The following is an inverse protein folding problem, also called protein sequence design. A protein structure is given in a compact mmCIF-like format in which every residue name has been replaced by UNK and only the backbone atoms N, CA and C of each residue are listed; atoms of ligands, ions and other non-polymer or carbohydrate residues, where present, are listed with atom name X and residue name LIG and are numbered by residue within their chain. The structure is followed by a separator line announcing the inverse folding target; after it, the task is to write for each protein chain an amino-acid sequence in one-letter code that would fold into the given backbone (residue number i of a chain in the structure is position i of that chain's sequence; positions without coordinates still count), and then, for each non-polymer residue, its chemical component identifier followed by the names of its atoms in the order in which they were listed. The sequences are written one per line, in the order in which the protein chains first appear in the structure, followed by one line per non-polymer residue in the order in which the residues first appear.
data_IF_755383024362
#
_entry.id   IF_755383024362
#
_cell.length_a   1.000
_cell.length_b   1.000
_cell.length_c   1.000
_cell.angle_alpha   90.00
_cell.angle_beta   90.00
_cell.angle_gamma   90.00
#
_symmetry.space_group_name_H-M   'P 1'
#
loop_
_entity.id
_entity.type
_entity.pdbx_description
1 polymer ?
#
# COMPACT_ATOMS: atom_id res chain seq x y z
N UNK A 1 -12.65 -22.07 13.15
CA UNK A 1 -11.62 -20.94 13.39
C UNK A 1 -11.40 -20.49 11.80
N UNK A 2 -10.99 -19.58 11.33
CA UNK A 2 -11.02 -18.57 9.86
C UNK A 2 -9.80 -19.26 9.52
N UNK A 3 -9.65 -20.26 8.25
CA UNK A 3 -8.14 -20.54 7.94
C UNK A 3 -7.66 -19.51 7.68
N UNK A 4 -6.48 -18.84 8.38
CA UNK A 4 -5.78 -18.04 8.09
C UNK A 4 -5.09 -17.70 7.00
N UNK A 5 -4.81 -19.22 6.42
CA UNK A 5 -4.16 -19.26 5.05
C UNK A 5 -4.81 -19.40 4.03
N UNK A 6 -6.63 -18.97 3.87
CA UNK A 6 -7.34 -19.11 2.62
C UNK A 6 -7.42 -17.61 2.32
N UNK A 7 -6.24 -16.59 2.14
CA UNK A 7 -6.15 -15.37 1.53
C UNK A 7 -6.76 -15.11 0.66
N UNK A 8 -7.35 -15.55 -0.37
CA UNK A 8 -7.91 -15.65 -1.68
C UNK A 8 -6.62 -16.03 -3.28
N UNK A 9 -6.81 -15.38 -4.23
CA UNK A 9 -6.18 -15.94 -5.08
C UNK A 9 -4.47 -14.95 -5.08
N UNK A 10 -3.52 -15.81 -5.76
CA UNK A 10 -2.25 -15.49 -5.73
C UNK A 10 -2.64 -14.68 -6.80
N UNK A 11 -2.11 -12.30 -6.42
CA UNK A 11 -1.75 -11.49 -6.77
C UNK A 11 -0.47 -10.76 -7.46
N UNK A 12 -0.68 -9.46 -7.78
CA UNK A 12 0.86 -8.91 -8.25
C UNK A 12 1.69 -8.68 -6.65
N UNK A 13 2.63 -9.11 -6.86
CA UNK A 13 3.32 -9.56 -5.72
C UNK A 13 4.95 -8.70 -6.25
N UNK A 14 5.28 -7.76 -5.13
CA UNK A 14 6.63 -7.43 -5.66
C UNK A 14 7.81 -8.29 -4.08
N UNK A 15 9.27 -7.18 -4.19
CA UNK A 15 10.07 -8.26 -3.29
C UNK A 15 9.69 -8.16 -2.16
N UNK A 16 8.64 -7.60 -1.31
CA UNK A 16 8.09 -7.21 -0.04
C UNK A 16 7.12 -8.11 0.48
N UNK A 17 6.04 -7.74 -0.60
CA UNK A 17 4.55 -8.55 -0.16
C UNK A 17 4.52 -9.47 -1.33
N UNK A 18 4.16 -10.78 -0.29
CA UNK A 18 3.25 -12.00 -1.43
C UNK A 18 1.51 -11.31 -1.29
N UNK A 19 1.13 -11.28 -2.69
CA UNK A 19 -0.27 -10.39 -2.44
C UNK A 19 -1.13 -11.58 -2.55
N UNK A 20 -2.29 -11.64 -1.77
CA UNK A 20 -3.65 -12.13 -2.60
C UNK A 20 -4.72 -11.57 -2.61
N UNK A 21 -5.88 -11.35 -3.27
CA UNK A 21 -6.71 -10.93 -3.61
C UNK A 21 -8.21 -11.96 -3.56
N UNK A 22 -8.62 -11.35 -2.39
CA UNK A 22 -10.18 -12.10 -2.16
C UNK A 22 -10.95 -10.77 -2.63
N UNK A 23 -12.42 -11.41 -2.40
CA UNK A 23 -13.42 -10.41 -3.27
C UNK A 23 -13.14 -8.71 -2.83
N UNK A 24 -13.42 -8.67 -1.53
CA UNK A 24 -13.35 -6.76 -1.05
C UNK A 24 -11.90 -6.32 -0.87
N UNK A 25 -11.31 -7.94 -0.35
CA UNK A 25 -9.80 -7.21 -0.05
C UNK A 25 -8.76 -7.75 -0.26
N UNK A 26 -7.18 -6.73 -0.03
CA UNK A 26 -6.36 -7.67 -0.65
C UNK A 26 -5.39 -7.86 -0.01
N UNK A 27 -5.00 -9.07 1.06
CA UNK A 27 -4.00 -9.32 1.61
C UNK A 27 -2.56 -9.24 1.05
N UNK A 28 -1.89 -8.79 1.96
CA UNK A 28 -0.46 -8.60 1.60
C UNK A 28 0.42 -9.63 2.77
N UNK A 29 1.27 -10.46 2.43
CA UNK A 29 1.90 -11.00 3.24
C UNK A 29 3.51 -10.69 3.07
N UNK A 30 4.08 -9.74 4.31
CA UNK A 30 5.57 -9.15 3.97
C UNK A 30 6.06 -9.95 5.06
N UNK A 31 7.38 -9.71 4.38
CA UNK A 31 8.30 -10.82 4.39
C UNK A 31 9.54 -9.92 5.68
N UNK A 32 9.20 -8.30 5.67
CA UNK A 32 10.17 -7.56 7.14
C UNK A 32 11.53 -7.20 6.19
N UNK A 33 11.93 -7.03 4.90
CA UNK A 33 13.25 -7.28 4.42
C UNK A 33 13.45 -5.25 4.18
N UNK A 34 12.54 -5.10 3.28
CA UNK A 34 12.63 -3.84 3.66
C UNK A 34 11.89 -2.26 4.65
N UNK A 35 11.57 -3.49 5.68
CA UNK A 35 11.04 -2.98 6.85
C UNK A 35 11.90 -2.26 8.12
N UNK A 36 13.00 -3.48 8.68
CA UNK A 36 13.80 -3.59 9.54
C UNK A 36 12.66 -4.00 10.71
N UNK A 37 11.59 -4.53 11.00
CA UNK A 37 10.94 -5.14 11.57
C UNK A 37 9.73 -4.87 11.49
N UNK A 38 8.63 -5.80 12.54
CA UNK A 38 7.43 -5.13 12.43
C UNK A 38 6.81 -3.93 12.79
N UNK A 39 7.72 -3.65 14.21
CA UNK A 39 7.46 -1.80 14.51
C UNK A 39 7.17 -0.67 12.93
N UNK A 40 8.29 -0.82 12.48
CA UNK A 40 8.58 -0.11 11.57
C UNK A 40 7.97 -0.01 10.08
N UNK A 41 6.86 -1.55 9.87
CA UNK A 41 5.98 -2.04 9.35
C UNK A 41 4.27 -1.36 9.80
N UNK A 42 4.64 -1.67 10.91
CA UNK A 42 3.21 -0.72 11.64
C UNK A 42 3.49 1.00 11.74
N UNK A 43 4.79 1.05 11.40
CA UNK A 43 4.61 3.01 11.65
C UNK A 43 4.38 3.10 9.96
N UNK A 44 4.82 2.50 9.39
CA UNK A 44 4.16 2.86 7.99
C UNK A 44 2.93 2.85 7.29
N UNK A 45 2.12 1.59 7.87
CA UNK A 45 1.38 1.72 7.68
C UNK A 45 0.13 2.63 8.41
N UNK A 46 0.62 3.17 9.66
CA UNK A 46 0.02 3.96 10.60
C UNK A 46 -0.09 5.40 9.52
N UNK A 47 0.80 5.71 8.98
CA UNK A 47 1.14 6.89 7.95
C UNK A 47 0.31 6.86 7.03
N UNK A 48 0.83 5.63 6.13
CA UNK A 48 -0.74 5.42 4.75
C UNK A 48 -1.72 5.49 5.15
N UNK A 49 -2.23 5.25 6.70
CA UNK A 49 -3.98 5.46 7.00
C UNK A 49 -3.93 7.02 7.07
N UNK A 50 -3.12 7.66 7.62
CA UNK A 50 -3.59 8.93 7.68
C UNK A 50 -3.63 9.94 6.39
N UNK A 51 -2.52 9.46 5.24
CA UNK A 51 -2.57 10.37 3.70
C UNK A 51 -3.50 9.59 2.73
N UNK A 52 -3.93 8.42 2.84
CA UNK A 52 -4.51 7.33 1.84
C UNK A 52 -5.56 6.68 3.19
N UNK A 53 -6.80 7.30 3.42
CA UNK A 53 -8.05 6.58 3.95
C UNK A 53 -8.34 5.81 3.46
N UNK A 54 -8.75 6.24 1.63
CA UNK A 54 -9.26 5.01 1.16
C UNK A 54 -8.80 3.52 0.71
N UNK A 55 -7.83 3.32 1.25
CA UNK A 55 -7.05 2.05 1.11
C UNK A 55 -6.14 1.98 2.48
N UNK A 56 -6.75 2.22 3.24
CA UNK A 56 -5.86 2.19 4.76
C UNK A 56 -5.78 0.76 5.31
N UNK A 57 -4.78 0.19 5.48
CA UNK A 57 -4.42 -0.56 5.93
C UNK A 57 -4.90 -1.44 7.38
N UNK A 58 -5.19 -2.48 7.55
CA UNK A 58 -5.71 -3.49 8.67
C UNK A 58 -4.66 -4.41 9.29
N UNK A 59 -4.06 -4.89 10.52
CA UNK A 59 -3.19 -5.72 10.70
C UNK A 59 -4.49 -7.05 10.91
N UNK A 60 -4.02 -8.57 9.84
CA UNK A 60 -5.09 -9.49 9.81
C UNK A 60 -4.49 -10.27 10.82
N UNK A 61 -3.81 -10.33 10.83
CA UNK A 61 -2.61 -11.61 11.71
C UNK A 61 -1.07 -11.76 11.50
N UNK A 62 -0.37 -13.23 11.31
CA UNK A 62 0.65 -13.18 11.43
C UNK A 62 0.86 -14.91 10.41
N UNK A 63 1.57 -15.11 9.41
CA UNK A 63 1.63 -16.17 8.81
C UNK A 63 3.03 -16.74 8.82
N UNK A 64 3.34 -18.00 7.90
CA UNK A 64 4.70 -18.72 8.47
C UNK A 64 5.44 -19.37 9.34
N UNK A 65 4.39 -20.61 10.07
CA UNK A 65 4.18 -21.14 10.86
C UNK A 65 4.81 -22.64 9.98
N UNK A 66 5.38 -23.09 10.96
CA UNK A 66 6.57 -25.11 10.17
C UNK A 66 7.75 -24.19 9.63
N UNK A 67 8.31 -23.86 10.22
CA UNK A 67 10.14 -23.15 10.52
C UNK A 67 10.20 -22.25 9.48
N UNK A 68 9.57 -21.34 9.23
CA UNK A 68 9.77 -19.99 8.07
C UNK A 68 9.80 -18.87 9.32
N UNK A 69 10.44 -17.82 8.81
CA UNK A 69 10.00 -16.58 9.50
C UNK A 69 8.63 -16.00 9.78
N UNK A 70 8.31 -15.70 11.20
CA UNK A 70 7.11 -14.72 11.30
C UNK A 70 6.67 -13.87 10.27
N UNK A 71 5.91 -13.58 9.59
CA UNK A 71 5.32 -12.87 8.16
C UNK A 71 4.12 -12.35 9.00
N UNK A 72 4.59 -10.61 9.27
CA UNK A 72 2.73 -9.91 9.41
C UNK A 72 1.90 -10.03 7.86
N UNK A 73 0.68 -10.62 8.16
CA UNK A 73 -0.28 -10.64 6.92
C UNK A 73 -0.78 -8.83 7.45
N UNK A 74 -1.06 -8.21 6.40
CA UNK A 74 -1.76 -7.57 6.64
C UNK A 74 -2.93 -7.01 5.11
N UNK A 75 -3.98 -6.40 5.54
CA UNK A 75 -5.23 -6.21 4.62
C UNK A 75 -5.29 -4.90 4.14
N UNK A 76 -5.96 -4.80 2.83
CA UNK A 76 -6.83 -3.43 2.19
C UNK A 76 -7.70 -3.71 1.31
N UNK A 77 -9.09 -2.46 1.30
CA UNK A 77 -9.94 -2.66 0.55
C UNK A 77 -9.32 -2.77 -0.65
N UNK A 78 -10.24 -3.68 -1.55
CA UNK A 78 -9.69 -3.78 -2.83
C UNK A 78 -10.56 -3.26 -3.75
N UNK A 79 -10.09 -2.37 -4.38
CA UNK A 79 -10.43 -1.18 -5.50
C UNK A 79 -11.09 -2.23 -6.72
N UNK A 80 -12.08 -2.24 -6.81
CA UNK A 80 -12.67 -3.09 -7.91
C UNK A 80 -12.90 -1.70 -9.53
N UNK A 81 -12.55 -3.08 -10.49
CA UNK A 81 -12.57 -1.63 -11.45
C UNK A 81 -11.50 -1.10 -12.02
N UNK A 82 -10.72 -1.22 -11.19
CA UNK A 82 -10.02 0.15 -11.22
C UNK A 82 -8.52 -0.18 -12.44
N UNK A 83 -8.01 0.92 -13.14
CA UNK A 83 -6.72 0.72 -13.67
C UNK A 83 -5.79 1.68 -12.99
N UNK A 84 -4.41 1.13 -13.77
CA UNK A 84 -2.79 2.11 -13.53
C UNK A 84 -3.53 3.79 -13.34
N UNK A 85 -3.70 4.40 -12.40
CA UNK A 85 -3.25 6.11 -12.55
C UNK A 85 -2.09 6.51 -13.76
N UNK A 86 -2.19 7.28 -15.03
CA UNK A 86 -1.11 7.85 -15.42
C UNK A 86 -0.83 9.05 -14.55
N UNK A 87 0.60 9.57 -14.84
CA UNK A 87 1.18 10.39 -14.45
C UNK A 87 0.56 11.90 -13.87
N UNK A 88 0.33 12.25 -14.95
CA UNK A 88 -0.62 13.38 -14.79
C UNK A 88 -1.58 13.25 -13.40
N UNK A 89 -2.01 12.19 -13.70
CA UNK A 89 -3.65 11.93 -12.27
C UNK A 89 -2.83 11.58 -11.18
N UNK A 90 -1.60 11.35 -10.95
CA UNK A 90 -1.11 11.19 -9.64
C UNK A 90 -0.58 12.37 -9.13
N UNK A 91 -0.15 13.46 -10.17
CA UNK A 91 0.47 14.17 -10.02
C UNK A 91 -0.55 15.75 -9.72
N UNK A 92 -1.64 15.46 -10.08
CA UNK A 92 -3.06 16.64 -9.75
C UNK A 92 -3.37 16.31 -8.75
N UNK A 93 -3.74 14.67 -8.51
CA UNK A 93 -4.39 14.20 -6.83
C UNK A 93 -3.04 14.86 -5.82
N UNK A 94 -2.10 14.59 -5.96
CA UNK A 94 -1.20 14.76 -4.60
C UNK A 94 -0.81 16.27 -5.13
N UNK A 95 -1.50 17.30 -5.74
CA UNK A 95 -0.73 18.60 -5.67
C UNK A 95 -2.66 18.94 -5.03
N UNK A 96 -3.51 18.15 -4.90
CA UNK A 96 -5.03 18.77 -4.21
C UNK A 96 -4.56 18.25 -2.51
N UNK A 97 -3.46 16.79 -2.02
CA UNK A 97 -3.69 17.14 -1.44
C UNK A 97 -2.69 18.14 -0.46
N UNK A 98 -1.82 19.22 -0.99
CA UNK A 98 -1.02 20.20 -0.65
C UNK A 98 0.42 19.59 -0.95
N UNK A 99 0.76 18.64 -1.86
CA UNK A 99 1.93 18.34 -2.05
C UNK A 99 2.54 18.88 -3.17
N UNK A 100 3.52 19.52 -3.18
CA UNK A 100 4.35 19.46 -4.04
C UNK A 100 5.16 18.92 -4.99
N UNK A 101 5.41 18.62 -5.88
CA UNK A 101 6.50 17.17 -6.78
C UNK A 101 8.01 17.49 -6.62
N UNK A 102 9.03 16.68 -6.16
CA UNK A 102 10.24 17.07 -5.88
C UNK A 102 10.91 16.99 -7.45
N UNK A 103 12.50 16.77 -7.65
CA UNK A 103 13.12 16.36 -8.63
C UNK A 103 13.12 15.18 -9.13
N UNK A 104 12.62 14.19 -8.30
CA UNK A 104 12.37 12.43 -8.59
C UNK A 104 10.99 12.39 -8.84
N UNK A 105 10.69 11.63 -9.50
CA UNK A 105 9.51 11.08 -10.45
C UNK A 105 8.58 10.05 -9.30
N UNK A 106 7.52 10.17 -8.88
CA UNK A 106 7.21 9.62 -8.34
C UNK A 106 7.53 9.92 -6.88
N UNK A 107 7.71 11.35 -6.17
CA UNK A 107 8.26 12.14 -5.26
C UNK A 107 7.38 13.07 -4.92
N UNK A 108 6.33 13.33 -3.69
CA UNK A 108 5.93 14.49 -3.38
C UNK A 108 6.57 14.78 -2.12
N UNK A 109 6.55 16.21 -1.48
CA UNK A 109 6.43 16.98 -0.05
C UNK A 109 5.48 18.04 0.32
N UNK A 110 4.88 17.73 1.26
CA UNK A 110 3.91 18.58 1.64
C UNK A 110 5.18 19.87 2.95
N UNK A 111 6.23 19.44 3.46
CA UNK A 111 7.01 20.18 4.11
C UNK A 111 6.66 19.81 5.72
N UNK A 112 5.25 18.76 6.31
CA UNK A 112 5.05 17.90 6.91
C UNK A 112 5.85 16.40 6.69
N UNK A 113 5.37 16.21 5.70
CA UNK A 113 5.80 14.13 4.62
C UNK A 113 6.34 14.28 3.83
N UNK A 114 6.85 13.63 3.51
CA UNK A 114 7.65 12.98 1.97
C UNK A 114 6.91 11.46 1.67
N UNK A 115 6.64 11.78 0.65
CA UNK A 115 5.81 10.32 -0.08
C UNK A 115 6.53 10.00 -1.14
N UNK A 116 6.85 8.49 -1.34
CA UNK A 116 7.51 8.38 -2.84
C UNK A 116 7.02 6.96 -3.11
N UNK A 117 7.35 6.83 -4.05
CA UNK A 117 7.01 5.17 -5.17
C UNK A 117 5.42 5.48 -5.16
N UNK A 118 5.13 6.41 -5.93
CA UNK A 118 3.78 7.48 -6.42
C UNK A 118 3.71 7.04 -7.89
N UNK A 119 4.00 5.79 -8.10
CA UNK A 119 4.10 5.48 -10.07
C UNK A 119 2.63 4.21 -10.42
N UNK A 120 2.40 4.15 -11.41
CA UNK A 120 1.05 3.79 -12.08
C UNK A 120 0.79 2.66 -11.66
N UNK A 121 1.85 1.89 -11.07
CA UNK A 121 1.16 0.38 -10.36
C UNK A 121 0.85 0.24 -8.73
N UNK A 122 1.48 1.52 -8.95
CA UNK A 122 0.83 1.68 -7.00
C UNK A 122 -0.29 2.64 -6.67
N UNK A 123 -1.03 3.13 -7.70
CA UNK A 123 -1.91 4.16 -8.11
C UNK A 123 -2.63 3.66 -8.58
N UNK A 124 -4.24 3.48 -8.32
CA UNK A 124 -5.18 3.28 -9.49
C UNK A 124 -6.20 4.17 -9.30
N UNK A 125 -6.83 4.48 -10.35
CA UNK A 125 -7.99 4.69 -10.61
C UNK A 125 -9.53 4.11 -11.29
N UNK A 126 -10.43 4.60 -10.87
CA UNK A 126 -11.91 3.61 -10.83
C UNK A 126 -12.25 4.69 -12.55
N UNK A 127 -14.06 4.37 -12.43
CA UNK A 127 -14.40 4.58 -13.63
C UNK A 127 -15.03 6.34 -13.23
N UNK A 128 -15.57 6.09 -12.04
CA UNK A 128 -15.46 7.63 -11.85
C UNK A 128 -14.51 8.72 -11.59
N UNK A 129 -13.23 8.04 -12.04
CA UNK A 129 -11.82 9.27 -11.71
C UNK A 129 -11.37 9.39 -10.54
N UNK A 130 -11.66 8.59 -9.41
CA UNK A 130 -11.74 8.60 -8.01
C UNK A 130 -9.97 8.15 -7.83
N UNK A 131 -9.06 8.65 -7.15
CA UNK A 131 -7.94 8.20 -7.17
C UNK A 131 -7.20 7.33 -6.02
N UNK A 132 -6.65 6.12 -6.15
CA UNK A 132 -6.62 5.20 -4.96
C UNK A 132 -5.08 4.52 -4.97
N UNK A 133 -4.59 5.33 -3.86
CA UNK A 133 -3.08 4.89 -3.41
C UNK A 133 -3.11 3.74 -2.54
N UNK A 134 -2.59 2.68 -3.98
CA UNK A 134 -2.40 1.54 -2.59
C UNK A 134 -1.13 0.68 -2.35
N UNK A 135 -0.18 1.34 -3.00
CA UNK A 135 1.47 1.53 -2.08
C UNK A 135 2.09 2.64 -1.92
N UNK A 136 2.57 3.48 -1.06
CA UNK A 136 3.36 4.13 -0.70
C UNK A 136 4.44 3.95 -0.08
N UNK A 137 6.10 4.37 -0.02
CA UNK A 137 6.60 5.21 0.93
C UNK A 137 7.03 6.10 1.44
N UNK A 138 6.34 6.40 3.27
CA UNK A 138 5.85 7.81 3.56
C UNK A 138 6.84 7.68 5.20
N UNK A 139 7.81 9.36 4.92
CA UNK A 139 7.95 9.32 5.82
C UNK A 139 7.92 10.85 6.34
N UNK A 140 7.94 11.44 7.58
CA UNK A 140 7.44 12.27 8.36
C UNK A 140 8.70 13.08 8.74
N UNK A 141 9.16 14.61 8.00
CA UNK A 141 9.95 15.43 7.96
C UNK A 141 9.84 16.36 9.35
#
# INVERSE_FOLDING_TARGET
MMDVFNLGVPGPSGHENDTYVAEKVVYKVNNLLNNGGIVALLQKILLHNILFPDTAYAFYGFAGFDGRTVQPVIYQPRVANAKPANQIMIDTYMAALGFEKTTEEGHFSNGEYEVWDLVPRNVLVDAEGDIFVVDAEIKRV
#
